data_IF_943796576045
#
_entry.id   IF_943796576045
#
_cell.length_a   1.000
_cell.length_b   1.000
_cell.length_c   1.000
_cell.angle_alpha   90.00
_cell.angle_beta   90.00
_cell.angle_gamma   90.00
#
_symmetry.space_group_name_H-M   'P 1'
#
loop_
_entity.id
_entity.type
_entity.pdbx_description
1 polymer ?
#
# COMPACT_ATOMS: atom_id res chain seq x y z
N UNK A 1 16.33 15.99 26.26
CA UNK A 1 16.70 14.49 24.90
C UNK A 1 15.19 14.52 24.99
N UNK A 2 15.11 13.85 23.53
CA UNK A 2 14.20 13.14 23.47
C UNK A 2 13.82 12.23 23.19
N UNK A 3 12.95 11.70 23.92
CA UNK A 3 12.56 9.78 23.87
C UNK A 3 12.20 9.44 22.55
N UNK A 4 12.74 9.09 21.72
CA UNK A 4 12.34 8.38 20.57
C UNK A 4 11.97 7.02 21.06
N UNK A 5 10.81 6.74 21.19
CA UNK A 5 10.07 5.38 22.12
C UNK A 5 10.88 4.56 20.81
N UNK A 6 11.10 2.84 20.90
CA UNK A 6 11.19 1.67 20.02
C UNK A 6 10.59 1.96 18.92
N UNK A 7 11.53 2.19 17.28
CA UNK A 7 10.62 2.25 16.26
C UNK A 7 10.44 0.46 16.00
N UNK A 8 8.79 0.46 15.84
CA UNK A 8 8.34 -0.82 15.49
C UNK A 8 9.05 -1.30 14.27
N UNK A 9 9.63 -1.95 13.89
CA UNK A 9 10.44 -2.41 12.87
C UNK A 9 9.95 -3.13 11.35
N UNK A 10 8.41 -3.48 12.10
CA UNK A 10 7.88 -3.90 11.50
C UNK A 10 6.68 -3.16 10.71
N UNK A 11 6.47 -1.92 11.21
CA UNK A 11 6.17 -0.77 10.18
C UNK A 11 7.01 -0.02 9.48
N UNK A 12 8.12 -0.24 9.46
CA UNK A 12 9.26 0.44 8.66
C UNK A 12 9.86 -0.29 7.35
N UNK A 13 9.30 -1.26 7.30
CA UNK A 13 9.71 -1.89 5.87
C UNK A 13 8.01 -2.18 5.46
N UNK A 14 8.19 -1.81 3.81
CA UNK A 14 7.24 -2.32 2.63
C UNK A 14 6.93 -3.78 2.76
N UNK A 15 5.31 -3.93 3.17
CA UNK A 15 5.13 -5.66 3.28
C UNK A 15 5.35 -6.30 2.09
N UNK A 16 6.14 -8.15 2.38
CA UNK A 16 6.96 -8.55 1.21
C UNK A 16 5.51 -8.94 0.44
N UNK A 17 5.78 -8.77 -1.41
CA UNK A 17 4.66 -9.59 -2.06
C UNK A 17 5.01 -11.27 -1.92
N UNK A 18 4.21 -11.77 -1.34
CA UNK A 18 4.09 -13.60 -1.25
C UNK A 18 3.94 -13.91 -2.29
N UNK A 19 4.55 -15.11 -2.21
CA UNK A 19 4.35 -16.28 -3.17
C UNK A 19 3.01 -16.66 -3.77
N UNK A 20 2.55 -16.76 -2.69
CA UNK A 20 0.79 -17.44 -2.74
C UNK A 20 0.04 -16.31 -2.55
N UNK A 21 -0.38 -15.76 -3.04
CA UNK A 21 -1.17 -14.49 -2.79
C UNK A 21 -2.09 -14.32 -3.96
N UNK A 22 -3.59 -14.62 -3.66
CA UNK A 22 -4.75 -14.71 -4.15
C UNK A 22 -4.60 -13.47 -4.64
N UNK A 23 -4.56 -12.73 -6.11
CA UNK A 23 -4.65 -11.70 -6.75
C UNK A 23 -6.44 -11.25 -6.75
N UNK A 24 -6.44 -9.61 -6.51
CA UNK A 24 -7.44 -8.82 -6.22
C UNK A 24 -7.18 -8.40 -6.99
N UNK A 25 -7.02 -8.16 -8.30
CA UNK A 25 -6.74 -7.37 -9.39
C UNK A 25 -8.23 -6.28 -9.28
N UNK A 26 -9.68 -6.46 -9.22
CA UNK A 26 -10.53 -5.60 -9.42
C UNK A 26 -10.42 -4.45 -7.64
N UNK A 27 -9.90 -5.06 -6.63
CA UNK A 27 -9.25 -3.93 -5.50
C UNK A 27 -8.12 -3.37 -5.85
N UNK A 28 -7.25 -3.90 -6.70
CA UNK A 28 -6.45 -3.03 -6.92
C UNK A 28 -6.29 -1.56 -8.32
N UNK A 29 -7.29 -2.28 -9.00
CA UNK A 29 -8.14 -1.28 -10.36
C UNK A 29 -8.64 -0.25 -9.41
N UNK A 30 -9.56 -0.27 -8.61
CA UNK A 30 -10.22 0.14 -7.50
C UNK A 30 -9.45 1.40 -6.95
N UNK A 31 -8.55 0.79 -6.72
CA UNK A 31 -7.35 1.72 -5.55
C UNK A 31 -6.37 2.50 -6.82
N UNK A 32 -6.44 2.28 -8.27
CA UNK A 32 -5.72 3.24 -9.55
C UNK A 32 -6.82 4.21 -9.65
N UNK A 33 -8.06 4.01 -9.64
CA UNK A 33 -8.82 4.85 -9.93
C UNK A 33 -8.92 5.89 -9.73
N UNK A 34 -8.61 7.37 -10.29
CA UNK A 34 -8.38 8.59 -9.97
C UNK A 34 -7.43 8.76 -9.27
N UNK A 35 -6.28 7.80 -8.96
CA UNK A 35 -4.81 7.87 -8.63
C UNK A 35 -3.92 9.21 -8.91
N UNK A 36 -3.98 9.26 -10.07
CA UNK A 36 -3.61 10.17 -10.99
C UNK A 36 -4.38 11.20 -12.00
N UNK A 37 -3.81 12.37 -12.19
CA UNK A 37 -5.18 13.20 -12.60
C UNK A 37 -3.71 14.16 -13.45
N UNK A 38 -3.18 14.52 -14.89
CA UNK A 38 -2.35 15.40 -15.61
C UNK A 38 -0.94 15.15 -14.97
N UNK A 39 -0.30 13.73 -14.70
CA UNK A 39 0.89 13.42 -14.26
C UNK A 39 0.69 14.13 -12.92
N UNK A 40 -0.09 14.38 -11.74
CA UNK A 40 0.04 14.52 -10.80
C UNK A 40 -0.61 13.27 -9.43
N UNK A 41 -0.60 13.12 -8.36
CA UNK A 41 -0.98 12.72 -7.33
C UNK A 41 -2.29 13.18 -7.10
N UNK A 42 -4.18 12.88 -7.49
CA UNK A 42 -4.85 13.46 -7.35
C UNK A 42 -5.35 12.88 -5.95
N UNK A 43 -5.01 12.32 -5.50
CA UNK A 43 -5.89 11.43 -4.53
C UNK A 43 -4.80 11.50 -3.05
N UNK A 44 -4.50 12.17 -2.43
CA UNK A 44 -3.51 12.65 -1.66
C UNK A 44 -3.71 11.28 -0.36
N UNK A 45 -4.91 11.03 -0.02
CA UNK A 45 -5.05 9.77 1.40
C UNK A 45 -6.05 9.18 0.65
N UNK A 46 -5.90 7.51 0.95
CA UNK A 46 -6.68 6.35 0.22
C UNK A 46 -6.42 5.77 2.01
N UNK A 47 -8.24 5.31 2.46
CA UNK A 47 -8.12 4.79 3.71
C UNK A 47 -9.02 3.43 3.06
N UNK A 48 -8.11 2.47 3.70
CA UNK A 48 -8.68 0.80 3.52
C UNK A 48 -9.24 -0.08 4.38
N UNK A 49 -10.18 -0.05 4.49
CA UNK A 49 -11.44 -0.57 6.28
C UNK A 49 -11.69 -1.69 5.60
N UNK A 50 -11.24 -3.00 6.40
CA UNK A 50 -11.94 -4.63 6.45
C UNK A 50 -11.97 -5.01 7.83
N UNK A 51 -12.75 -6.03 8.00
CA UNK A 51 -12.24 -6.84 9.27
C UNK A 51 -11.36 -7.43 9.19
N UNK A 52 -10.91 -7.94 10.59
CA UNK A 52 -9.76 -8.27 10.76
C UNK A 52 -9.45 -9.95 10.03
N UNK A 53 -8.32 -10.09 9.55
CA UNK A 53 -8.10 -11.28 8.63
C UNK A 53 -8.42 -10.97 6.79
N UNK A 54 -9.04 -10.05 6.51
CA UNK A 54 -9.88 -9.89 5.16
C UNK A 54 -8.22 -9.43 4.28
N UNK A 55 -7.28 -9.03 4.64
CA UNK A 55 -6.17 -9.60 3.87
C UNK A 55 -5.97 -7.57 3.35
N UNK A 56 -5.92 -7.01 4.46
CA UNK A 56 -5.88 -5.30 3.47
C UNK A 56 -4.48 -5.35 3.24
N UNK A 57 -3.85 -5.84 4.36
CA UNK A 57 -2.27 -5.59 3.77
C UNK A 57 -1.97 -6.15 2.70
N UNK A 58 -2.49 -7.42 2.60
CA UNK A 58 -2.27 -8.95 1.04
C UNK A 58 -2.41 -7.30 -0.02
N UNK A 59 -3.90 -7.01 0.01
CA UNK A 59 -4.11 -5.76 -0.85
C UNK A 59 -2.99 -4.86 -1.13
N UNK A 60 -2.62 -4.24 -0.25
CA UNK A 60 -1.63 -3.06 -0.46
C UNK A 60 -0.32 -3.28 -0.98
N UNK A 61 0.11 -4.50 -0.41
CA UNK A 61 0.89 -4.82 -0.73
C UNK A 61 1.19 -4.79 -2.63
N UNK A 62 0.01 -6.14 -3.07
CA UNK A 62 -0.47 -6.06 -4.08
C UNK A 62 -0.30 -4.92 -5.10
N UNK A 63 -0.90 -3.61 -3.98
CA UNK A 63 -1.19 -2.23 -5.20
C UNK A 63 0.33 -1.98 -5.08
N UNK A 64 1.29 -1.50 -4.28
CA UNK A 64 2.39 -1.37 -4.10
C UNK A 64 3.24 -2.38 -5.09
N UNK A 65 3.17 -3.29 -5.56
CA UNK A 65 4.25 -4.05 -6.77
C UNK A 65 3.46 -3.78 -7.80
N UNK A 66 2.35 -3.09 -7.85
CA UNK A 66 2.00 -3.26 -9.41
C UNK A 66 2.70 -2.35 -10.55
N UNK A 67 2.50 -2.66 -11.69
CA UNK A 67 2.90 -1.87 -13.35
C UNK A 67 2.68 -0.26 -13.16
N UNK A 68 1.48 0.05 -12.35
CA UNK A 68 1.50 1.71 -12.41
C UNK A 68 2.14 2.08 -11.15
N UNK A 69 2.81 1.18 -10.32
CA UNK A 69 3.54 2.29 -9.44
C UNK A 69 4.95 1.97 -9.59
N UNK A 70 5.25 1.18 -10.12
CA UNK A 70 6.87 0.82 -10.49
C UNK A 70 7.47 2.43 -10.92
N UNK A 71 8.53 2.40 -10.52
CA UNK A 71 9.35 3.43 -10.32
C UNK A 71 9.05 5.02 -9.30
N UNK A 72 7.81 5.00 -8.88
CA UNK A 72 7.21 5.60 -7.54
C UNK A 72 7.81 5.35 -6.07
N UNK A 73 8.41 6.27 -5.74
CA UNK A 73 9.15 6.39 -4.44
C UNK A 73 8.01 6.11 -3.33
N UNK A 74 8.37 4.85 -2.19
CA UNK A 74 7.17 3.93 -1.75
C UNK A 74 8.47 3.95 0.09
N UNK A 75 7.02 5.13 0.44
CA UNK A 75 7.42 4.97 2.13
C UNK A 75 6.43 4.07 3.00
N UNK A 76 7.09 3.28 3.99
CA UNK A 76 5.95 2.87 5.29
C UNK A 76 6.24 2.98 6.90
N UNK A 77 5.02 3.36 7.21
CA UNK A 77 5.14 3.82 8.39
C UNK A 77 4.15 3.47 9.55
#
# INVERSE_FOLDING_TARGET
>A
MSETGPLLHTKLFMPPFRRFNVLRSHLVEKLNDRLWLDGRFARPLTLISAPAGFGKTSVVAEWLYNDRLVGIPIAWL
#
